data_IF_429264494708
#
_entry.id   IF_429264494708
#
_cell.length_a   1.000
_cell.length_b   1.000
_cell.length_c   1.000
_cell.angle_alpha   90.00
_cell.angle_beta   90.00
_cell.angle_gamma   90.00
#
_symmetry.space_group_name_H-M   'P 1'
#
loop_
_entity.id
_entity.type
_entity.pdbx_description
1 polymer ?
#
# COMPACT_ATOMS: atom_id res chain seq x y z
N UNK A 1 -2.11 4.85 23.04
CA UNK A 1 -1.95 5.89 22.48
C UNK A 1 -0.63 6.76 22.23
N UNK A 2 0.44 6.03 21.71
CA UNK A 2 1.67 6.91 21.78
C UNK A 2 1.62 7.79 21.58
N UNK A 3 3.36 8.72 21.63
CA UNK A 3 3.29 10.35 21.82
C UNK A 3 2.83 10.42 20.78
N UNK A 4 2.69 11.92 20.20
CA UNK A 4 1.94 12.63 18.75
C UNK A 4 3.66 12.72 18.10
N UNK A 5 4.87 12.78 18.56
CA UNK A 5 6.48 12.50 18.26
C UNK A 5 6.18 11.08 17.41
N UNK A 6 5.76 10.18 18.00
CA UNK A 6 6.07 8.74 17.68
C UNK A 6 5.23 8.58 16.11
N UNK A 7 3.74 9.01 15.76
CA UNK A 7 3.13 9.47 14.38
C UNK A 7 4.11 10.35 13.46
N UNK A 8 4.15 11.24 14.20
CA UNK A 8 5.23 12.19 12.81
C UNK A 8 6.41 11.53 12.32
N UNK A 9 7.45 10.77 13.18
CA UNK A 9 8.47 10.06 12.68
C UNK A 9 7.66 8.64 11.67
N UNK A 10 7.16 7.69 12.45
CA UNK A 10 6.72 6.77 11.73
C UNK A 10 6.23 7.52 10.12
N UNK A 11 5.60 8.93 9.89
CA UNK A 11 5.26 9.59 8.74
C UNK A 11 6.11 9.49 8.19
N UNK A 12 6.98 10.24 8.42
CA UNK A 12 8.63 10.93 7.84
C UNK A 12 9.19 9.45 7.29
N UNK A 13 8.94 8.43 8.16
CA UNK A 13 10.13 7.08 7.68
C UNK A 13 9.07 6.13 6.49
N UNK A 14 7.88 6.56 6.68
CA UNK A 14 7.23 5.61 5.69
C UNK A 14 6.91 6.25 4.16
N UNK A 15 7.05 7.84 4.38
CA UNK A 15 7.26 8.60 3.38
C UNK A 15 8.56 8.60 2.46
N UNK A 16 10.08 8.48 3.06
CA UNK A 16 10.84 8.31 2.51
C UNK A 16 10.84 6.29 1.56
N UNK A 17 10.03 5.42 2.78
CA UNK A 17 10.17 4.00 2.14
C UNK A 17 9.45 3.86 0.49
N UNK A 18 8.26 4.64 1.20
CA UNK A 18 7.57 4.57 -0.12
C UNK A 18 7.41 5.21 -1.37
N UNK A 19 8.30 6.13 -1.75
CA UNK A 19 8.61 6.91 -3.51
C UNK A 19 8.62 6.05 -4.26
N UNK A 20 8.94 4.60 -4.32
CA UNK A 20 8.65 4.39 -5.10
C UNK A 20 7.67 3.41 -5.69
N UNK A 21 6.95 3.06 -4.59
CA UNK A 21 5.54 2.85 -5.16
C UNK A 21 4.70 4.03 -5.59
N UNK A 22 4.81 4.74 -4.97
CA UNK A 22 3.96 6.28 -5.27
C UNK A 22 4.49 6.72 -6.76
N UNK A 23 5.67 6.23 -6.99
CA UNK A 23 5.33 6.80 -8.75
C UNK A 23 5.74 5.67 -9.56
N UNK A 24 5.64 4.04 -9.06
CA UNK A 24 5.13 3.38 -9.49
C UNK A 24 3.48 3.62 -10.05
N UNK A 25 2.43 4.08 -8.92
CA UNK A 25 1.04 3.99 -9.11
C UNK A 25 1.42 5.55 -9.73
N UNK A 26 1.76 6.15 -9.42
CA UNK A 26 1.61 7.85 -10.78
C UNK A 26 1.84 7.07 -12.31
N UNK A 27 2.85 6.35 -12.38
CA UNK A 27 3.36 6.01 -13.32
C UNK A 27 1.93 5.39 -14.78
N UNK A 28 1.47 4.35 -14.14
CA UNK A 28 -0.05 3.49 -13.71
C UNK A 28 -1.17 4.10 -13.84
N UNK A 29 -1.31 5.09 -13.62
CA UNK A 29 -2.46 6.01 -12.85
C UNK A 29 -3.25 4.81 -12.18
N UNK A 30 -2.52 4.23 -10.94
CA UNK A 30 -3.36 3.43 -10.29
C UNK A 30 -3.81 4.20 -8.70
N UNK A 31 -4.49 3.43 -8.14
CA UNK A 31 -5.10 4.22 -7.38
C UNK A 31 -3.73 3.70 -5.86
N UNK A 32 -3.54 4.37 -5.26
CA UNK A 32 -2.74 5.20 -3.81
C UNK A 32 -3.08 5.29 -2.53
N UNK A 33 -3.67 4.48 -1.41
CA UNK A 33 -3.66 4.81 -0.42
C UNK A 33 -3.29 4.80 0.78
N UNK A 34 -3.08 5.59 1.66
CA UNK A 34 -1.81 5.50 2.86
C UNK A 34 -2.39 5.42 4.42
N UNK A 35 -2.40 5.21 5.23
CA UNK A 35 -2.67 5.90 6.76
C UNK A 35 -2.04 4.85 7.42
N UNK A 36 -0.77 5.78 7.99
CA UNK A 36 0.33 6.03 8.98
C UNK A 36 1.07 5.01 8.37
N UNK A 37 1.15 3.50 9.27
CA UNK A 37 2.09 2.01 8.37
C UNK A 37 0.79 1.20 7.28
N UNK A 38 -0.63 1.16 7.36
CA UNK A 38 -1.53 0.61 6.45
C UNK A 38 -1.14 1.26 4.72
N UNK A 39 -0.83 0.54 4.06
CA UNK A 39 -0.87 1.06 2.55
C UNK A 39 -2.02 0.09 1.73
N UNK A 40 -2.42 1.07 1.52
CA UNK A 40 -3.60 0.21 -0.18
C UNK A 40 -2.71 0.34 -1.42
N UNK A 41 -3.01 -0.30 -2.52
CA UNK A 41 -2.60 0.21 -3.63
C UNK A 41 -3.72 -0.90 -4.65
N UNK A 42 -3.66 -0.38 -5.58
CA UNK A 42 -4.27 -1.28 -6.94
C UNK A 42 -3.28 -1.15 -7.82
N UNK A 43 -3.10 -2.45 -8.73
CA UNK A 43 -2.73 -2.56 -10.09
C UNK A 43 -3.36 -2.96 -10.60
N UNK A 44 -3.18 -2.74 -12.57
CA UNK A 44 -3.31 -3.92 -13.19
C UNK A 44 -2.34 -4.44 -14.07
N UNK A 45 -1.24 -4.97 -12.91
CA UNK A 45 0.38 -6.02 -13.02
C UNK A 45 0.04 -7.48 -13.13
N UNK A 46 0.39 -8.20 -13.63
CA UNK A 46 0.23 -9.58 -12.92
C UNK A 46 0.73 -10.05 -11.66
N UNK A 47 -0.10 -10.89 -10.92
CA UNK A 47 0.76 -10.96 -9.22
C UNK A 47 2.02 -11.10 -9.38
N UNK A 48 2.72 -11.59 -9.84
CA UNK A 48 3.86 -11.66 -10.44
C UNK A 48 4.77 -10.28 -10.95
N UNK A 49 4.42 -9.72 -11.11
CA UNK A 49 5.75 -8.53 -11.43
C UNK A 49 5.32 -7.30 -10.27
N UNK A 50 3.96 -7.56 -9.69
CA UNK A 50 3.89 -6.69 -8.74
C UNK A 50 4.73 -6.97 -7.44
N UNK A 51 4.53 -8.88 -7.10
CA UNK A 51 5.23 -9.14 -6.08
C UNK A 51 6.97 -9.06 -6.33
N UNK A 52 7.23 -9.23 -7.67
CA UNK A 52 8.58 -8.64 -7.89
C UNK A 52 9.10 -7.18 -7.27
N UNK A 53 8.14 -5.86 -7.57
CA UNK A 53 8.36 -4.58 -7.46
C UNK A 53 8.54 -4.35 -5.92
N UNK A 54 7.64 -5.61 -4.97
CA UNK A 54 7.40 -5.27 -3.86
C UNK A 54 8.51 -5.37 -3.58
N UNK A 55 8.83 -7.05 -3.69
CA UNK A 55 10.34 -7.77 -3.19
C UNK A 55 11.58 -6.43 -2.70
N UNK A 56 11.47 -5.88 -3.92
CA UNK A 56 12.72 -4.88 -4.89
C UNK A 56 12.46 -3.73 -3.50
N UNK A 57 11.60 -3.59 -2.91
CA UNK A 57 11.07 -2.40 -1.98
C UNK A 57 11.06 -3.01 -0.63
N UNK A 58 11.03 -4.10 -0.16
CA UNK A 58 11.57 -4.50 0.97
C UNK A 58 12.85 -4.51 1.04
N UNK A 59 13.82 -5.61 0.04
CA UNK A 59 15.08 -5.19 0.28
C UNK A 59 15.86 -4.06 0.58
N UNK A 60 15.11 -2.71 0.21
CA UNK A 60 15.87 -1.52 0.44
C UNK A 60 15.89 -0.74 1.84
N UNK A 61 14.89 -1.45 2.65
CA UNK A 61 15.42 -1.22 4.32
C UNK A 61 15.14 -2.35 5.43
N UNK A 62 16.21 -2.93 5.57
CA UNK A 62 15.93 -4.24 6.55
C UNK A 62 15.13 -4.33 7.96
N UNK A 63 14.97 -2.84 8.36
CA UNK A 63 14.34 -2.38 9.80
C UNK A 63 12.71 -2.78 9.17
N UNK A 64 12.26 -2.93 8.04
CA UNK A 64 11.07 -2.41 7.68
C UNK A 64 10.65 -4.24 6.93
N UNK A 65 9.53 -4.47 8.00
CA UNK A 65 8.77 -6.25 7.25
C UNK A 65 7.59 -5.77 6.58
N UNK A 66 7.39 -6.17 5.82
CA UNK A 66 5.95 -5.83 4.98
C UNK A 66 5.17 -7.24 4.98
N UNK A 67 3.74 -7.01 5.36
CA UNK A 67 2.98 -7.96 5.05
C UNK A 67 2.34 -7.81 3.89
N UNK A 68 1.97 -8.31 2.86
CA UNK A 68 1.32 -8.46 1.67
C UNK A 68 -0.11 -8.92 1.32
N UNK A 69 -1.52 -8.73 0.81
CA UNK A 69 -2.33 -9.57 0.35
C UNK A 69 -2.42 -8.72 -0.38
N UNK A 70 -2.78 -9.92 -1.70
CA UNK A 70 -2.94 -9.36 -3.09
C UNK A 70 -5.00 -10.22 -3.39
N UNK A 71 -5.48 -9.43 -3.70
CA UNK A 71 -7.24 -10.03 -3.88
C UNK A 71 -7.83 -9.32 -4.54
N UNK A 72 -8.84 -9.43 -4.90
CA UNK A 72 -9.63 -8.62 -5.71
C UNK A 72 -10.55 -8.28 -4.59
N UNK A 73 -10.80 -8.25 -3.28
CA UNK A 73 -11.31 -7.79 -1.86
C UNK A 73 -10.50 -8.00 -1.20
N UNK A 74 -10.21 -6.77 -0.29
CA UNK A 74 -9.07 -6.65 0.60
C UNK A 74 -9.61 -5.68 2.04
N UNK A 75 -9.78 -5.98 3.08
CA UNK A 75 -9.77 -5.08 3.83
C UNK A 75 -8.62 -3.89 4.30
N UNK A 76 -9.24 -2.66 4.32
CA UNK A 76 -8.01 -1.27 4.44
C UNK A 76 -8.77 -0.91 5.83
N UNK A 77 -8.32 -0.75 7.14
CA UNK A 77 -8.70 -0.22 8.36
C UNK A 77 -10.34 -0.41 8.40
N UNK A 78 -11.31 -0.10 8.09
CA UNK A 78 -12.75 -0.16 8.27
C UNK A 78 -13.22 -0.05 6.78
N UNK A 79 -12.98 -0.42 6.21
CA UNK A 79 -13.87 -0.68 4.45
C UNK A 79 -12.78 -1.80 4.08
N UNK A 80 -13.81 -2.05 3.27
CA UNK A 80 -13.61 -3.35 2.71
C UNK A 80 -13.61 -2.82 1.27
N UNK A 81 -12.74 -2.58 0.54
CA UNK A 81 -12.48 -2.27 -1.42
C UNK A 81 -12.51 -3.61 -2.11
N UNK A 82 -13.43 -3.88 -2.75
CA UNK A 82 -13.80 -5.12 -3.78
C UNK A 82 -13.71 -4.36 -5.41
N UNK A 83 -12.67 -5.06 -6.14
CA UNK A 83 -12.63 -4.80 -7.73
C UNK A 83 -13.53 -5.99 -8.34
N UNK A 84 -15.24 -5.85 -8.86
CA UNK A 84 -16.10 -6.35 -9.67
C UNK A 84 -15.97 -5.77 -10.92
N UNK A 85 -14.87 -6.31 -11.43
CA UNK A 85 -15.35 -6.01 -13.00
C UNK A 85 -14.61 -5.19 -13.59
N UNK A 86 -13.49 -4.56 -12.60
CA UNK A 86 -12.77 -3.17 -13.46
C UNK A 86 -13.49 -1.74 -12.17
N UNK A 87 -14.49 -1.97 -11.89
CA UNK A 87 -15.25 -1.24 -11.36
C UNK A 87 -14.85 -1.39 -9.75
N UNK A 88 -14.04 -0.29 -9.17
CA UNK A 88 -14.00 -0.44 -7.37
C UNK A 88 -14.97 0.46 -6.62
N UNK A 89 -15.36 -1.14 -5.99
CA UNK A 89 -16.57 -0.88 -4.94
C UNK A 89 -16.20 -0.87 -3.22
N UNK A 90 -16.82 0.21 -2.71
CA UNK A 90 -15.82 0.28 -1.24
C UNK A 90 -17.36 0.33 -0.19
N UNK A 91 -17.10 -0.36 0.67
CA UNK A 91 -18.29 -0.87 1.78
C UNK A 91 -17.46 -0.60 3.09
N UNK A 92 -18.47 -0.04 4.04
CA UNK A 92 -18.04 0.44 5.14
C UNK A 92 -19.01 -0.28 6.31
N UNK A 93 -18.49 -0.44 7.29
CA UNK A 93 -19.30 -1.08 8.41
C UNK A 93 -19.89 -0.42 9.64
#
# INVERSE_FOLDING_TARGET
>A
MGSPFTMVLANIYMLEWKQKLIQHQNRHHEIYGRYIDDVFMTTNLSKEDILKELDGTIKTDSNVKISTTISQSVEYIDVTIENNNEHLKISIY
#
